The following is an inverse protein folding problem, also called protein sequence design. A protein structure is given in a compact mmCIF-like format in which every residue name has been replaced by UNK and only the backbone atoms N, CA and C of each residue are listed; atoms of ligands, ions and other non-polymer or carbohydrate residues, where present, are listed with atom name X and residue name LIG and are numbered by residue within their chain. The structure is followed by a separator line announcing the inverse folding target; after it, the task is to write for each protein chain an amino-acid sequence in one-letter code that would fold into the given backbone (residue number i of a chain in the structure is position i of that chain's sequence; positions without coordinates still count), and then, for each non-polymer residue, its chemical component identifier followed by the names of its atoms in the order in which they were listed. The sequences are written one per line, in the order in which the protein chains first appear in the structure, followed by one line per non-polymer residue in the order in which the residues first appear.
data_IF_971565267703
#
_entry.id   IF_971565267703
#
_cell.length_a   1.000
_cell.length_b   1.000
_cell.length_c   1.000
_cell.angle_alpha   90.00
_cell.angle_beta   90.00
_cell.angle_gamma   90.00
#
_symmetry.space_group_name_H-M   'P 1'
#
loop_
_entity.id
_entity.type
_entity.pdbx_description
1 polymer ?
#
# COMPACT_ATOMS: atom_id res chain seq x y z
N UNK A 1 0.62 16.36 6.58
CA UNK A 1 -0.60 16.34 5.87
C UNK A 1 -0.83 18.23 5.12
N UNK A 2 -1.18 18.05 4.01
CA UNK A 2 -0.98 19.59 3.49
C UNK A 2 -2.60 19.88 3.97
N UNK A 3 -2.46 21.31 4.34
CA UNK A 3 -3.55 21.83 4.15
C UNK A 3 -4.03 22.56 3.15
N UNK A 4 -4.32 22.22 2.10
CA UNK A 4 -4.85 22.94 1.06
C UNK A 4 -5.35 24.31 1.20
N UNK A 5 -6.36 24.95 2.22
CA UNK A 5 -7.16 26.18 2.16
C UNK A 5 -5.90 27.19 2.57
N UNK A 6 -4.51 26.80 3.27
CA UNK A 6 -3.62 27.32 3.92
C UNK A 6 -2.13 27.16 3.46
N UNK A 7 -2.16 26.52 2.38
CA UNK A 7 -0.59 25.84 1.77
C UNK A 7 0.42 25.62 2.72
N UNK A 8 -0.28 24.96 4.08
CA UNK A 8 0.53 24.59 5.66
C UNK A 8 0.75 23.15 5.02
N UNK A 9 1.84 22.92 5.58
CA UNK A 9 2.17 21.35 6.23
C UNK A 9 1.82 21.47 7.54
N UNK A 10 0.65 20.10 7.69
CA UNK A 10 0.45 19.88 9.49
C UNK A 10 1.60 18.26 9.61
N UNK A 11 2.16 18.58 10.77
CA UNK A 11 2.88 17.31 11.20
C UNK A 11 1.90 16.56 11.84
N UNK A 12 1.57 15.09 11.26
CA UNK A 12 1.24 14.19 11.83
C UNK A 12 1.95 13.03 12.96
N UNK A 13 1.03 12.42 13.60
CA UNK A 13 1.43 11.53 14.26
C UNK A 13 2.83 10.59 13.36
N UNK A 14 4.46 10.37 14.01
CA UNK A 14 5.49 9.57 13.00
C UNK A 14 4.90 8.05 13.16
N UNK A 15 4.92 7.46 12.06
CA UNK A 15 5.20 5.88 12.42
C UNK A 15 5.86 5.59 13.10
N UNK A 16 6.23 4.54 13.53
CA UNK A 16 6.71 3.83 14.82
C UNK A 16 8.09 3.34 14.17
N UNK A 17 8.05 3.36 12.76
CA UNK A 17 8.85 2.49 12.43
C UNK A 17 9.70 3.40 11.04
N UNK A 18 10.76 4.18 10.79
CA UNK A 18 11.46 4.52 9.57
C UNK A 18 11.08 3.79 8.51
N UNK A 19 10.56 4.00 7.19
CA UNK A 19 9.85 3.73 6.13
C UNK A 19 10.39 4.48 5.01
N UNK A 20 11.22 4.08 3.96
CA UNK A 20 11.36 4.95 2.69
C UNK A 20 10.91 4.29 1.91
N UNK A 21 9.99 4.99 0.81
CA UNK A 21 9.83 3.90 -0.57
C UNK A 21 9.01 3.41 -0.29
N UNK A 22 7.48 3.86 0.83
CA UNK A 22 6.25 3.12 0.84
C UNK A 22 5.22 3.49 0.08
N UNK A 23 4.72 2.69 -0.42
CA UNK A 23 3.50 2.48 -1.10
C UNK A 23 2.37 3.05 -0.61
N UNK A 24 1.41 3.93 -0.80
CA UNK A 24 0.43 4.79 0.28
C UNK A 24 -0.85 4.36 -1.28
N UNK A 25 -1.98 4.24 -0.06
CA UNK A 25 -3.36 4.37 -0.65
C UNK A 25 -4.03 5.12 0.80
N UNK A 26 -5.31 5.63 0.16
CA UNK A 26 -6.12 5.84 1.28
C UNK A 26 -7.43 5.04 0.99
N UNK A 27 -7.99 4.76 2.11
CA UNK A 27 -9.37 3.54 2.42
C UNK A 27 -10.26 4.24 3.14
N UNK A 28 -11.78 4.47 2.51
CA UNK A 28 -12.79 4.82 3.51
C UNK A 28 -12.20 5.72 4.38
N UNK A 29 -11.63 7.06 4.59
CA UNK A 29 -11.21 7.73 5.68
C UNK A 29 -10.60 6.64 6.90
N UNK A 30 -10.29 5.84 6.80
CA UNK A 30 -9.41 4.91 8.08
C UNK A 30 -8.50 5.60 7.86
N UNK A 31 -7.86 6.36 8.06
CA UNK A 31 -6.33 7.15 8.29
C UNK A 31 -6.61 7.96 9.71
N UNK A 32 -6.25 7.20 11.46
CA UNK A 32 -6.48 8.05 12.22
C UNK A 32 -7.44 7.28 13.47
N UNK A 33 -6.82 5.96 14.28
CA UNK A 33 -7.09 5.74 15.04
C UNK A 33 -6.92 6.93 15.96
N UNK A 34 -7.92 7.64 16.87
CA UNK A 34 -7.83 8.64 17.61
C UNK A 34 -6.55 9.17 18.75
N UNK A 35 -5.25 7.90 18.37
CA UNK A 35 -3.85 8.16 18.45
C UNK A 35 -2.97 7.98 17.46
N UNK A 36 -3.30 7.29 16.12
CA UNK A 36 -2.26 7.66 14.72
C UNK A 36 -2.44 6.54 13.95
N UNK A 37 -1.77 5.88 13.93
CA UNK A 37 -1.11 5.00 12.79
C UNK A 37 -1.14 3.68 12.94
N UNK A 38 -2.22 2.68 12.21
CA UNK A 38 -2.69 1.56 12.98
C UNK A 38 -1.63 0.54 12.30
N UNK A 39 -1.39 -0.79 12.20
CA UNK A 39 -0.68 -1.78 11.53
C UNK A 39 -1.83 -2.41 11.37
N UNK A 40 -1.61 -2.58 9.86
CA UNK A 40 -1.64 -3.68 9.51
C UNK A 40 -0.71 -5.24 9.30
N UNK A 41 -1.52 -6.37 8.70
CA UNK A 41 -0.36 -7.48 8.95
C UNK A 41 0.49 -7.74 7.71
N UNK A 42 1.67 -8.12 8.27
CA UNK A 42 3.01 -8.01 7.67
C UNK A 42 2.46 -8.91 6.45
N UNK A 43 2.93 -8.24 5.18
CA UNK A 43 2.78 -9.03 3.67
C UNK A 43 3.81 -10.55 3.87
N UNK A 44 3.97 -11.20 2.74
CA UNK A 44 3.78 -12.38 2.52
C UNK A 44 6.02 -12.15 2.20
N UNK A 45 5.82 -11.39 1.61
CA UNK A 45 7.37 -10.66 0.72
C UNK A 45 7.58 -9.68 1.35
N UNK A 46 9.02 -9.40 1.82
CA UNK A 46 9.10 -7.70 1.72
C UNK A 46 9.53 -7.08 0.31
N UNK A 47 8.60 -5.58 0.78
CA UNK A 47 8.44 -4.96 -0.86
C UNK A 47 8.63 -3.58 -0.40
N UNK A 48 9.81 -2.71 -1.32
CA UNK A 48 9.89 -1.53 -1.52
C UNK A 48 9.36 -0.91 -3.01
N UNK A 49 9.17 0.00 -2.89
CA UNK A 49 9.05 0.44 -4.14
C UNK A 49 7.90 -0.02 -5.41
N UNK A 50 7.04 -0.55 -4.03
CA UNK A 50 5.84 -1.24 -4.84
C UNK A 50 4.76 -0.60 -5.40
N UNK A 51 4.19 -0.84 -6.03
CA UNK A 51 2.55 0.11 -6.25
C UNK A 51 1.36 -0.74 -5.42
N UNK A 52 0.81 -0.16 -4.89
CA UNK A 52 -0.25 -0.11 -3.68
C UNK A 52 -2.01 1.19 -4.61
N UNK A 53 -2.53 -0.43 -4.64
CA UNK A 53 -3.81 0.42 -5.33
C UNK A 53 -5.42 -0.44 -4.20
N UNK A 54 -6.10 0.14 -4.25
CA UNK A 54 -7.40 -0.54 -3.63
C UNK A 54 -8.87 -0.20 -4.34
N UNK A 55 -9.23 -1.78 -4.41
CA UNK A 55 -10.22 -2.17 -5.31
C UNK A 55 -11.43 -2.82 -4.47
N UNK A 56 -12.57 -2.13 -4.61
CA UNK A 56 -13.77 -2.96 -3.89
C UNK A 56 -12.79 -3.74 -2.58
N UNK A 57 -12.76 -2.96 -1.71
CA UNK A 57 -12.50 -2.90 -0.47
C UNK A 57 -11.18 -4.40 -0.40
N UNK A 58 -10.31 -4.23 -1.34
CA UNK A 58 -9.10 -5.17 -1.13
C UNK A 58 -8.11 -3.85 -1.04
N UNK A 59 -6.67 -4.10 -0.49
CA UNK A 59 -5.95 -4.03 -0.81
C UNK A 59 -4.55 -4.11 -1.49
N UNK A 60 -4.45 -3.91 -2.71
CA UNK A 60 -3.52 -4.51 -3.62
C UNK A 60 -1.75 -4.01 -3.71
N UNK A 61 -0.87 -4.97 -3.98
CA UNK A 61 0.21 -4.86 -3.83
C UNK A 61 1.16 -5.21 -4.42
N UNK A 62 1.30 -4.43 -6.10
CA UNK A 62 1.72 -5.06 -7.24
C UNK A 62 3.19 -4.52 -7.18
N UNK A 63 4.57 -5.89 -7.60
CA UNK A 63 5.63 -5.73 -8.02
C UNK A 63 6.46 -5.27 -6.40
N UNK A 64 7.46 -4.15 -7.21
CA UNK A 64 8.72 -3.48 -5.67
C UNK A 64 9.53 -4.47 -6.20
N UNK A 65 10.51 -4.24 -5.01
CA UNK A 65 12.05 -5.09 -4.56
C UNK A 65 11.76 -5.74 -3.76
N UNK A 66 12.45 -6.46 -3.26
CA UNK A 66 12.36 -7.21 -1.88
C UNK A 66 14.35 -6.68 -1.03
N UNK A 67 14.96 -6.06 -1.73
CA UNK A 67 16.53 -5.76 -1.50
C UNK A 67 17.71 -6.52 -2.25
N UNK A 68 16.85 -7.45 -3.16
CA UNK A 68 17.80 -8.04 -4.11
C UNK A 68 17.34 -8.19 -5.97
N UNK A 69 16.15 -8.20 -5.63
CA UNK A 69 15.55 -8.24 -7.08
C UNK A 69 14.57 -7.77 -7.17
N UNK A 70 13.56 -7.49 -8.05
CA UNK A 70 12.69 -6.50 -8.74
C UNK A 70 11.68 -8.14 -8.61
N UNK A 71 10.31 -7.68 -8.37
CA UNK A 71 8.96 -8.35 -8.00
C UNK A 71 8.53 -8.79 -9.02
N UNK A 72 8.05 -9.70 -10.14
CA UNK A 72 6.49 -9.94 -10.89
C UNK A 72 5.42 -10.23 -9.99
N UNK A 73 5.86 -10.50 -8.97
CA UNK A 73 4.72 -11.34 -7.85
C UNK A 73 3.56 -9.89 -7.11
N UNK A 74 2.60 -10.14 -6.71
CA UNK A 74 1.60 -9.39 -6.10
C UNK A 74 0.59 -10.13 -4.80
N UNK A 75 0.74 -9.17 -4.25
CA UNK A 75 -0.16 -10.15 -3.17
C UNK A 75 -1.81 -8.70 -3.12
N UNK A 76 -2.78 -9.02 -2.00
CA UNK A 76 -3.67 -8.56 -1.99
C UNK A 76 -3.92 -8.86 0.14
N UNK A 77 -4.97 -7.72 0.03
CA UNK A 77 -5.20 -8.16 1.70
C UNK A 77 -6.80 -7.23 1.53
N UNK A 78 -7.95 -8.39 2.11
CA UNK A 78 -9.13 -7.97 2.33
C UNK A 78 -9.37 -6.53 3.69
N UNK A 79 -9.62 -5.57 3.59
CA UNK A 79 -9.51 -4.58 5.07
C UNK A 79 -10.23 -5.06 5.77
N UNK A 80 -11.61 -5.37 5.60
CA UNK A 80 -12.20 -5.21 6.90
C UNK A 80 -12.54 -6.86 7.11
N UNK A 81 -12.01 -7.55 6.57
CA UNK A 81 -11.65 -8.83 7.06
C UNK A 81 -11.37 -9.42 8.56
N UNK A 82 -12.13 -9.81 8.86
CA UNK A 82 -11.50 -10.92 10.85
C UNK A 82 -10.64 -11.41 10.49
N UNK A 83 -10.38 -12.07 9.66
CA UNK A 83 -9.01 -12.97 9.29
C UNK A 83 -7.83 -11.96 8.51
N UNK A 84 -7.64 -11.15 9.16
CA UNK A 84 -6.77 -9.83 7.77
C UNK A 84 -5.38 -10.74 7.80
N UNK A 85 -4.94 -11.25 6.62
CA UNK A 85 -3.90 -11.21 5.74
C UNK A 85 -3.61 -11.42 4.55
N UNK A 86 -2.56 -11.12 4.29
CA UNK A 86 -1.65 -11.25 2.62
C UNK A 86 -2.01 -12.36 2.11
N UNK A 87 -2.51 -12.09 0.97
CA UNK A 87 -2.91 -13.35 -0.46
C UNK A 87 -1.92 -13.24 -1.84
N UNK A 88 -1.26 -14.31 -1.66
CA UNK A 88 -0.33 -14.08 -3.18
C UNK A 88 -1.66 -14.36 -4.49
N UNK A 89 -1.16 -13.44 -5.19
CA UNK A 89 -2.27 -14.04 -6.36
C UNK A 89 -1.37 -14.56 -7.17
N UNK A 90 -2.14 -15.91 -7.60
CA UNK A 90 -1.69 -16.93 -8.59
C UNK A 90 -1.39 -16.41 -10.43
N UNK A 91 -2.02 -15.23 -10.42
CA UNK A 91 -1.22 -14.43 -11.81
C UNK A 91 -0.03 -13.68 -11.52
N UNK A 92 0.94 -13.60 -12.09
CA UNK A 92 2.03 -12.44 -12.05
C UNK A 92 2.26 -11.32 -13.34
N UNK A 93 3.09 -10.25 -13.11
CA UNK A 93 3.19 -9.66 -14.00
C UNK A 93 4.15 -10.47 -15.44
N UNK A 94 3.71 -10.19 -16.42
CA UNK A 94 4.67 -10.65 -17.47
C UNK A 94 6.43 -10.24 -17.22
N UNK A 95 6.46 -9.17 -16.81
CA UNK A 95 7.91 -8.42 -16.41
C UNK A 95 7.95 -8.62 -15.06
N UNK A 96 8.72 -8.84 -14.08
CA UNK A 96 9.16 -7.83 -12.57
C UNK A 96 9.68 -6.82 -12.85
N UNK A 97 9.01 -5.74 -12.19
CA UNK A 97 9.10 -3.99 -11.88
C UNK A 97 9.12 -3.41 -10.58
N UNK A 98 9.87 -2.75 -10.19
CA UNK A 98 9.90 -1.84 -9.09
C UNK A 98 9.84 0.05 -9.60
N UNK A 99 9.40 0.83 -8.86
CA UNK A 99 8.78 1.92 -8.83
C UNK A 99 8.08 2.57 -9.58
N UNK A 100 6.64 1.79 -9.74
CA UNK A 100 5.72 1.90 -10.83
C UNK A 100 4.86 2.66 -10.15
N UNK A 101 4.11 3.47 -11.16
CA UNK A 101 2.90 3.79 -10.52
C UNK A 101 2.00 3.16 -10.71
N UNK A 102 0.79 2.95 -10.09
CA UNK A 102 -0.33 2.14 -10.48
C UNK A 102 -1.67 3.05 -9.97
N UNK A 103 -2.92 3.08 -10.47
CA UNK A 103 -3.87 3.68 -10.75
C UNK A 103 -4.98 2.51 -11.09
N UNK A 104 -6.26 2.63 -10.38
CA UNK A 104 -7.83 1.99 -11.20
C UNK A 104 -8.27 2.95 -12.45
N UNK A 105 -8.52 2.36 -13.48
CA UNK A 105 -9.00 3.52 -14.35
C UNK A 105 -10.71 2.93 -14.48
N UNK A 106 -11.93 3.29 -14.95
CA UNK A 106 -12.76 3.14 -14.59
C UNK A 106 -13.24 2.00 -16.01
N UNK A 107 -13.76 1.11 -15.88
CA UNK A 107 -14.49 0.50 -17.27
C UNK A 107 -15.49 0.72 -17.47
N UNK A 108 -15.94 1.33 -18.99
CA UNK A 108 -17.02 1.97 -19.24
C UNK A 108 -18.08 0.51 -19.64
#
# INVERSE_FOLDING_TARGET
MLDPRQGQWIALPSMTTRRSSVGLAAVNGLMLCDDGWTFLPEMSVCRRNAGIVVVNDFLFALGGDDGACNLSSMEYLEIDSLEQRWNTLQAEMPQARSYCGVTLLPKS
#
